data_IF_448545726892
#
_entry.id   IF_448545726892
#
_cell.length_a   1.000
_cell.length_b   1.000
_cell.length_c   1.000
_cell.angle_alpha   90.00
_cell.angle_beta   90.00
_cell.angle_gamma   90.00
#
_symmetry.space_group_name_H-M   'P 1'
#
loop_
_entity.id
_entity.type
_entity.pdbx_description
1 polymer ?
#
# COMPACT_ATOMS: atom_id res chain seq x y z
N UNK A 1 -70.25 -7.69 1.80
CA UNK A 1 -69.23 -6.86 1.34
C UNK A 1 -68.08 -6.06 2.69
N UNK A 2 -68.76 -6.40 3.49
CA UNK A 2 -66.77 -5.61 4.14
C UNK A 2 -65.94 -6.65 4.79
N UNK A 3 -66.25 -8.17 5.17
CA UNK A 3 -65.31 -9.17 4.99
C UNK A 3 -63.75 -8.92 4.34
N UNK A 4 -64.73 -8.97 3.00
CA UNK A 4 -63.76 -9.60 1.45
C UNK A 4 -62.89 -7.90 1.82
N UNK A 5 -63.02 -7.10 1.92
CA UNK A 5 -61.98 -6.12 1.90
C UNK A 5 -61.07 -6.22 3.08
N UNK A 6 -61.42 -6.56 4.30
CA UNK A 6 -60.30 -7.11 5.45
C UNK A 6 -59.20 -8.31 4.96
N UNK A 7 -59.85 -9.04 4.36
CA UNK A 7 -59.01 -10.41 3.69
C UNK A 7 -57.64 -9.68 2.57
N UNK A 8 -58.40 -8.71 1.91
CA UNK A 8 -57.71 -8.08 0.70
C UNK A 8 -56.71 -7.28 1.52
N UNK A 9 -56.84 -6.70 2.17
CA UNK A 9 -55.63 -5.62 2.88
C UNK A 9 -54.95 -6.63 4.18
N UNK A 10 -54.94 -7.63 4.57
CA UNK A 10 -54.24 -8.56 5.16
C UNK A 10 -53.14 -9.44 4.38
N UNK A 11 -54.11 -9.55 2.95
CA UNK A 11 -52.43 -9.99 2.27
C UNK A 11 -51.62 -9.07 1.57
N UNK A 12 -52.56 -8.30 1.46
CA UNK A 12 -51.48 -6.51 0.80
C UNK A 12 -49.91 -6.36 2.13
N UNK A 13 -50.54 -6.70 3.34
CA UNK A 13 -49.81 -6.33 4.18
C UNK A 13 -48.54 -7.61 4.53
N UNK A 14 -48.91 -8.71 3.74
CA UNK A 14 -48.30 -9.73 3.96
C UNK A 14 -46.89 -9.96 2.85
N UNK A 15 -46.73 -8.89 1.88
CA UNK A 15 -45.67 -9.31 0.73
C UNK A 15 -45.23 -8.22 0.49
N UNK A 16 -44.98 -6.76 2.22
CA UNK A 16 -44.24 -6.00 1.90
C UNK A 16 -42.90 -6.47 2.87
N UNK A 17 -42.83 -7.43 3.38
CA UNK A 17 -41.23 -8.27 3.81
C UNK A 17 -40.46 -8.59 2.43
N UNK A 18 -40.29 -7.51 1.49
CA UNK A 18 -38.81 -7.63 0.64
C UNK A 18 -37.50 -7.32 1.73
N UNK A 19 -37.29 -8.24 2.23
CA UNK A 19 -35.79 -8.93 3.05
C UNK A 19 -34.98 -7.51 2.24
N UNK A 20 -34.76 -6.55 3.09
CA UNK A 20 -33.43 -5.44 2.88
C UNK A 20 -32.67 -6.46 3.31
N UNK A 21 -32.24 -7.41 2.63
CA UNK A 21 -30.74 -8.14 2.94
C UNK A 21 -30.04 -6.81 3.06
N UNK A 22 -29.46 -6.24 4.32
CA UNK A 22 -28.81 -4.97 4.07
C UNK A 22 -27.44 -6.03 3.61
N UNK A 23 -26.79 -5.77 2.94
CA UNK A 23 -25.24 -5.72 1.88
C UNK A 23 -24.26 -5.37 2.79
N UNK A 24 -23.94 -6.39 3.68
CA UNK A 24 -22.66 -5.79 4.76
C UNK A 24 -21.82 -5.21 3.88
N UNK A 25 -21.82 -4.07 3.61
CA UNK A 25 -20.85 -3.24 2.99
C UNK A 25 -19.24 -3.77 3.32
N UNK A 26 -18.64 -4.12 2.22
CA UNK A 26 -17.38 -4.89 2.09
C UNK A 26 -15.84 -3.80 3.03
N UNK A 27 -15.77 -4.55 4.02
CA UNK A 27 -14.92 -4.30 4.96
C UNK A 27 -13.39 -4.17 4.71
N UNK A 28 -12.86 -3.78 4.09
CA UNK A 28 -11.44 -3.86 3.62
C UNK A 28 -10.51 -3.50 4.82
N UNK A 29 -9.40 -4.18 4.38
CA UNK A 29 -8.07 -3.89 4.94
C UNK A 29 -6.77 -3.87 4.47
N UNK A 30 -5.76 -3.07 4.87
CA UNK A 30 -4.31 -3.03 4.17
C UNK A 30 -3.79 -4.20 3.75
N UNK A 31 -3.87 -5.58 4.10
CA UNK A 31 -3.11 -6.47 3.55
C UNK A 31 -3.82 -7.86 3.51
N UNK A 32 -3.35 -8.67 3.03
CA UNK A 32 -4.20 -10.08 2.70
C UNK A 32 -3.24 -11.07 3.78
N UNK A 33 -3.20 -11.88 3.76
CA UNK A 33 -2.87 -13.21 4.29
C UNK A 33 -2.89 -13.82 3.38
N UNK A 34 -1.67 -14.79 2.29
CA UNK A 34 -1.93 -15.91 1.43
C UNK A 34 -2.13 -17.59 2.41
N UNK A 35 -0.95 -17.20 2.97
CA UNK A 35 -0.22 -18.11 3.41
C UNK A 35 0.57 -18.43 4.90
N UNK A 36 0.48 -19.18 5.16
CA UNK A 36 1.89 -19.97 6.96
C UNK A 36 2.44 -20.88 6.14
N UNK A 37 3.80 -20.60 6.41
CA UNK A 37 4.21 -22.19 5.65
C UNK A 37 4.99 -22.50 6.80
N UNK A 38 6.08 -24.00 6.78
CA UNK A 38 7.33 -24.28 7.17
C UNK A 38 7.72 -24.42 6.01
N UNK A 39 8.75 -23.49 5.49
CA UNK A 39 9.50 -23.73 4.10
C UNK A 39 10.99 -22.79 4.21
N UNK A 40 12.55 -23.11 3.64
CA UNK A 40 13.11 -21.72 3.51
C UNK A 40 12.52 -20.45 3.33
N UNK A 41 12.86 -19.16 3.35
CA UNK A 41 12.07 -18.06 3.03
C UNK A 41 12.71 -17.92 1.56
N UNK A 42 14.07 -17.98 1.24
CA UNK A 42 14.60 -17.91 -0.17
C UNK A 42 14.03 -19.04 -0.97
N UNK A 43 13.92 -19.93 -0.24
CA UNK A 43 12.88 -21.36 -1.33
C UNK A 43 11.30 -20.75 -1.94
N UNK A 44 10.87 -20.09 -0.70
CA UNK A 44 9.41 -19.41 -0.70
C UNK A 44 9.26 -18.32 -1.70
N UNK A 45 10.60 -17.28 -1.59
CA UNK A 45 10.47 -16.19 -2.12
C UNK A 45 10.58 -16.62 -3.64
N UNK A 46 11.30 -17.38 -4.29
CA UNK A 46 11.75 -18.23 -5.44
C UNK A 46 10.07 -18.78 -5.93
N UNK A 47 9.77 -19.74 -5.37
CA UNK A 47 8.22 -20.04 -5.99
C UNK A 47 6.76 -18.41 -6.06
N UNK A 48 7.04 -17.80 -4.67
CA UNK A 48 6.10 -16.78 -5.01
C UNK A 48 6.53 -15.48 -6.47
N UNK A 49 7.88 -15.61 -6.84
CA UNK A 49 7.99 -14.72 -7.79
C UNK A 49 7.68 -15.54 -9.31
N UNK A 50 8.24 -16.76 -9.49
CA UNK A 50 7.36 -17.87 -10.33
C UNK A 50 5.84 -17.38 -11.05
N UNK A 51 4.89 -17.86 -9.46
CA UNK A 51 3.72 -17.62 -9.25
C UNK A 51 2.97 -16.37 -9.98
N UNK A 52 3.89 -14.93 -9.64
CA UNK A 52 3.42 -13.67 -9.74
C UNK A 52 3.61 -13.55 -11.21
N UNK A 53 4.27 -14.01 -11.55
CA UNK A 53 5.08 -13.93 -13.25
C UNK A 53 4.34 -14.68 -13.81
N UNK A 54 4.15 -15.54 -13.83
CA UNK A 54 3.12 -17.04 -14.75
C UNK A 54 1.35 -16.19 -14.42
N UNK A 55 0.97 -15.32 -13.46
CA UNK A 55 0.01 -14.59 -13.10
C UNK A 55 0.15 -13.43 -14.21
N UNK A 56 1.39 -12.98 -14.46
CA UNK A 56 1.43 -11.81 -15.36
C UNK A 56 1.74 -10.82 -14.81
N UNK A 57 2.33 -10.77 -13.90
CA UNK A 57 2.56 -9.75 -12.86
C UNK A 57 4.54 -9.30 -13.09
N UNK A 58 5.11 -8.26 -13.22
CA UNK A 58 6.53 -7.80 -13.48
C UNK A 58 6.87 -7.52 -12.41
N UNK A 59 8.31 -8.53 -11.43
CA UNK A 59 9.00 -8.04 -10.33
C UNK A 59 9.70 -6.55 -10.79
N UNK A 60 9.26 -5.37 -10.26
CA UNK A 60 9.88 -4.66 -10.24
C UNK A 60 11.29 -4.12 -9.47
N UNK A 61 11.27 -5.02 -8.22
CA UNK A 61 12.38 -4.71 -7.83
C UNK A 61 12.00 -5.65 -6.34
N UNK A 62 13.24 -5.87 -5.68
CA UNK A 62 13.20 -7.06 -4.92
C UNK A 62 13.85 -5.75 -3.09
N UNK A 63 13.18 -6.32 -2.33
CA UNK A 63 14.12 -5.66 -0.66
C UNK A 63 14.01 -6.41 0.41
N UNK A 64 15.41 -6.42 1.12
CA UNK A 64 15.74 -7.17 2.21
C UNK A 64 15.97 -6.05 3.44
N UNK A 65 14.07 -5.07 4.39
CA UNK A 65 14.36 -4.22 4.83
C UNK A 65 15.14 -4.98 6.48
N UNK A 66 15.08 -6.15 6.75
CA UNK A 66 15.95 -7.00 7.63
C UNK A 66 15.88 -8.29 7.53
N UNK A 67 16.65 -9.04 8.58
CA UNK A 67 17.09 -10.53 8.71
C UNK A 67 15.29 -10.76 8.54
N UNK A 68 15.34 -12.18 7.89
CA UNK A 68 13.92 -12.79 8.04
C UNK A 68 12.26 -12.22 7.09
N UNK A 69 13.39 -11.10 6.32
CA UNK A 69 12.18 -10.55 5.52
C UNK A 69 12.56 -10.14 3.97
N UNK A 70 11.33 -10.53 2.81
CA UNK A 70 11.69 -10.24 1.73
C UNK A 70 10.03 -9.86 1.23
N UNK A 71 10.43 -8.82 0.26
CA UNK A 71 9.39 -8.21 -0.37
C UNK A 71 10.20 -7.98 -1.78
N UNK A 72 8.73 -8.17 -2.53
CA UNK A 72 8.83 -8.14 -3.94
C UNK A 72 8.01 -6.86 -4.77
N UNK A 73 8.70 -5.97 -4.94
CA UNK A 73 7.56 -5.19 -5.69
C UNK A 73 6.98 -5.17 -7.24
N UNK A 74 5.73 -5.77 -7.36
CA UNK A 74 5.33 -5.52 -8.53
C UNK A 74 4.66 -5.00 -9.05
N UNK A 75 4.33 -4.96 -10.01
CA UNK A 75 3.11 -4.07 -11.10
C UNK A 75 2.72 -4.88 -12.61
N UNK A 76 1.71 -4.47 -13.14
CA UNK A 76 1.41 -4.37 -14.04
C UNK A 76 0.73 -3.85 -15.54
N UNK A 77 0.14 -3.60 -16.42
CA UNK A 77 0.17 -2.69 -17.09
C UNK A 77 -1.32 -2.00 -16.55
N UNK A 78 -2.28 -3.18 -16.37
CA UNK A 78 -3.44 -2.51 -16.00
C UNK A 78 -3.59 -1.77 -14.70
N UNK A 79 -2.80 -1.88 -13.59
CA UNK A 79 -2.30 -1.22 -12.35
C UNK A 79 -1.56 0.27 -12.80
N UNK A 80 -1.20 -0.20 -14.14
CA UNK A 80 -0.02 1.21 -14.45
C UNK A 80 -1.20 2.58 -14.89
N UNK A 81 -2.43 1.55 -15.99
CA UNK A 81 -2.87 2.46 -16.44
C UNK A 81 -4.37 2.92 -15.28
N UNK A 82 -4.48 2.40 -14.23
CA UNK A 82 -5.17 2.65 -13.35
C UNK A 82 -4.61 3.71 -12.65
N UNK A 83 -3.82 4.18 -12.38
CA UNK A 83 -2.59 4.63 -11.61
C UNK A 83 -2.57 6.37 -12.55
N UNK A 84 -2.61 5.35 -13.81
CA UNK A 84 -2.52 7.12 -14.99
C UNK A 84 -3.77 8.07 -14.73
N UNK A 85 -5.08 7.17 -14.55
CA UNK A 85 -6.28 7.74 -14.71
C UNK A 85 -7.17 8.88 -13.51
N UNK A 86 -5.40 9.12 -12.06
CA UNK A 86 -6.31 9.80 -11.29
C UNK A 86 -4.65 10.49 -10.57
N UNK A 87 -5.62 11.63 -10.14
CA UNK A 87 -4.08 13.01 -9.30
C UNK A 87 -3.58 12.00 -8.47
N UNK A 88 -2.42 12.35 -8.52
CA UNK A 88 -1.49 11.60 -7.84
C UNK A 88 -1.45 9.78 -7.74
N UNK A 89 -1.67 9.36 -8.70
CA UNK A 89 -2.74 7.54 -8.69
C UNK A 89 -0.81 7.24 -9.30
N UNK A 90 0.15 7.56 -9.28
CA UNK A 90 1.46 6.80 -9.58
C UNK A 90 1.90 6.51 -8.34
N UNK A 91 1.03 7.22 -7.14
CA UNK A 91 1.47 6.34 -5.50
C UNK A 91 1.10 4.48 -5.71
N UNK A 92 0.24 4.65 -6.26
CA UNK A 92 -0.15 3.17 -6.42
C UNK A 92 0.35 2.06 -7.83
N UNK A 93 1.27 2.81 -8.34
CA UNK A 93 1.44 1.98 -9.60
C UNK A 93 1.98 1.11 -9.10
N UNK A 94 2.42 0.38 -8.54
CA UNK A 94 3.31 -0.84 -7.54
C UNK A 94 2.19 -1.20 -6.67
N UNK A 95 2.10 -2.62 -6.35
CA UNK A 95 1.65 -3.54 -4.99
C UNK A 95 2.97 -4.07 -4.62
N UNK A 96 3.05 -4.37 -2.81
CA UNK A 96 3.85 -5.18 -2.46
C UNK A 96 3.72 -6.73 -2.04
N UNK A 97 4.67 -7.28 -2.02
CA UNK A 97 4.28 -9.04 -1.70
C UNK A 97 5.87 -9.31 -0.83
N UNK A 98 5.21 -9.24 0.66
CA UNK A 98 5.87 -9.31 1.69
C UNK A 98 5.81 -11.18 2.17
N UNK A 99 7.27 -11.29 2.56
CA UNK A 99 7.56 -12.71 2.79
C UNK A 99 8.58 -12.34 4.22
N UNK A 100 7.81 -13.19 5.67
CA UNK A 100 7.95 -12.71 6.78
C UNK A 100 8.60 -13.69 7.75
N UNK A 101 9.39 -14.34 8.40
CA UNK A 101 9.99 -15.15 8.89
C UNK A 101 9.59 -14.54 10.35
N UNK A 102 8.81 -15.65 11.09
CA UNK A 102 8.64 -15.37 12.38
C UNK A 102 8.37 -16.77 13.08
N UNK A 103 8.90 -17.44 14.31
CA UNK A 103 8.41 -18.74 14.96
C UNK A 103 9.35 -20.18 13.92
N UNK A 104 10.05 -19.81 13.05
CA UNK A 104 10.51 -20.90 11.83
C UNK A 104 9.52 -21.25 10.99
N UNK A 105 8.47 -20.12 10.55
CA UNK A 105 7.63 -20.06 10.06
C UNK A 105 7.75 -18.59 9.02
N UNK A 106 7.25 -19.22 7.85
CA UNK A 106 7.69 -17.65 6.63
C UNK A 106 5.59 -17.77 6.38
N UNK A 107 5.18 -16.09 6.94
CA UNK A 107 4.14 -15.67 6.11
C UNK A 107 4.41 -14.72 5.29
N UNK A 108 3.55 -15.48 4.17
CA UNK A 108 3.11 -14.74 2.96
C UNK A 108 2.00 -13.91 3.10
N UNK A 109 2.46 -12.69 2.52
CA UNK A 109 1.45 -11.46 2.71
C UNK A 109 1.49 -10.14 1.23
N UNK A 110 0.28 -9.38 1.11
CA UNK A 110 0.33 -8.86 0.08
C UNK A 110 -0.89 -7.80 0.48
N UNK A 111 -0.16 -6.29 -0.20
CA UNK A 111 -1.46 -4.96 -0.01
C UNK A 111 -2.51 -5.67 -0.91
N UNK A 112 -3.79 -5.01 0.23
CA UNK A 112 -4.61 -5.49 -0.75
C UNK A 112 -4.88 -3.99 -2.16
N UNK A 113 -5.35 -4.65 -2.95
CA UNK A 113 -5.13 -3.75 -4.37
C UNK A 113 -6.88 -2.89 -3.95
N UNK A 114 -7.67 -3.48 -3.15
CA UNK A 114 -8.54 -2.76 -3.29
C UNK A 114 -8.13 -1.85 -2.30
N UNK A 115 -7.58 -2.04 -0.93
CA UNK A 115 -7.37 -1.05 -0.02
C UNK A 115 -6.46 0.16 -0.72
N UNK A 116 -5.33 -0.50 -1.50
CA UNK A 116 -4.28 0.53 -2.25
C UNK A 116 -5.16 1.67 -3.13
N UNK A 117 -6.11 1.14 -3.87
CA UNK A 117 -6.86 2.04 -5.04
C UNK A 117 -7.77 2.65 -4.00
N UNK A 118 -8.55 2.85 -2.98
CA UNK A 118 -9.42 3.87 -2.42
C UNK A 118 -8.43 4.73 -1.14
N UNK A 119 -7.38 4.17 -0.72
CA UNK A 119 -6.70 4.90 -0.22
C UNK A 119 -5.66 5.84 -0.62
N UNK A 120 -5.28 5.64 -2.04
CA UNK A 120 -4.87 6.46 -2.81
C UNK A 120 -5.58 7.45 -3.71
N UNK A 121 -6.82 7.37 -3.87
CA UNK A 121 -8.09 8.30 -4.72
C UNK A 121 -7.90 7.32 -5.93
N UNK A 122 -7.50 6.70 -6.26
CA UNK A 122 -7.39 5.90 -7.57
C UNK A 122 -8.49 5.46 -8.50
N UNK A 123 -8.70 5.59 -9.55
CA UNK A 123 -9.90 5.01 -10.30
C UNK A 123 -9.32 3.89 -10.70
N UNK A 124 -10.80 3.01 -11.31
CA UNK A 124 -10.62 1.78 -11.46
C UNK A 124 -11.18 0.49 -10.86
N UNK A 125 -11.44 -0.47 -11.46
CA UNK A 125 -11.81 -1.50 -10.54
C UNK A 125 -10.21 -2.72 -10.09
N UNK A 126 -10.21 -2.91 -8.74
CA UNK A 126 -9.08 -3.70 -8.65
C UNK A 126 -9.80 -4.84 -8.03
N UNK A 127 -10.37 -5.31 -8.55
CA UNK A 127 -11.18 -6.86 -8.18
C UNK A 127 -10.38 -7.38 -9.26
N UNK A 128 -10.20 -7.14 -10.56
CA UNK A 128 -9.45 -7.71 -11.42
C UNK A 128 -8.17 -8.43 -10.30
N UNK A 129 -7.29 -7.44 -10.12
CA UNK A 129 -6.07 -8.12 -9.42
C UNK A 129 -6.11 -8.13 -8.35
N UNK A 130 -7.00 -8.42 -7.78
CA UNK A 130 -7.04 -9.04 -5.84
C UNK A 130 -7.52 -10.34 -6.62
N UNK A 131 -8.48 -10.85 -7.38
CA UNK A 131 -8.48 -12.29 -8.08
C UNK A 131 -7.49 -12.62 -8.81
N UNK A 132 -6.40 -11.50 -9.40
CA UNK A 132 -5.24 -12.40 -10.01
C UNK A 132 -4.25 -12.80 -8.93
N UNK A 133 -4.20 -11.60 -7.76
CA UNK A 133 -2.97 -12.12 -6.51
C UNK A 133 -3.50 -13.26 -5.75
N UNK A 134 -5.22 -13.51 -5.42
CA UNK A 134 -5.60 -14.40 -5.03
C UNK A 134 -5.56 -16.04 -5.69
N UNK A 135 -5.45 -16.04 -7.03
CA UNK A 135 -5.63 -16.89 -8.26
C UNK A 135 -3.59 -17.16 -7.91
N UNK A 136 -2.65 -16.33 -7.78
CA UNK A 136 -1.64 -16.97 -7.89
C UNK A 136 -0.91 -16.93 -6.49
N UNK A 137 -1.37 -16.42 -5.52
CA UNK A 137 -0.79 -16.97 -4.06
C UNK A 137 -1.89 -17.35 -3.03
N UNK A 138 -2.93 -17.16 -3.12
CA UNK A 138 -4.16 -17.95 -2.32
C UNK A 138 -4.71 -16.52 -1.62
N UNK A 139 -5.54 -16.71 -0.55
CA UNK A 139 -6.19 -15.50 0.25
C UNK A 139 -6.92 -16.41 1.80
N UNK A 140 -5.83 -16.53 2.75
CA UNK A 140 -6.61 -16.79 3.73
C UNK A 140 -7.25 -15.83 4.35
N UNK A 141 -7.06 -14.73 4.54
CA UNK A 141 -7.79 -14.07 5.36
C UNK A 141 -7.03 -12.41 5.13
N UNK A 142 -7.95 -10.99 5.22
CA UNK A 142 -7.28 -10.05 5.10
C UNK A 142 -6.89 -9.68 6.68
N UNK A 143 -6.35 -8.58 6.90
CA UNK A 143 -5.57 -8.08 8.29
C UNK A 143 -5.05 -6.94 8.46
N UNK A 144 -5.17 -6.23 9.46
CA UNK A 144 -3.79 -5.30 9.80
C UNK A 144 -4.95 -3.60 10.28
N UNK A 145 -6.19 -3.96 9.96
CA UNK A 145 -7.38 -3.24 11.04
C UNK A 145 -8.17 -3.45 11.55
N UNK A 146 -8.86 -3.42 12.78
CA UNK A 146 -9.73 -4.35 13.07
C UNK A 146 -11.32 -3.81 12.76
N UNK A 147 -12.10 -4.63 12.11
CA UNK A 147 -13.76 -4.31 11.76
C UNK A 147 -13.28 -3.71 10.24
N UNK A 148 -11.97 -3.67 9.75
CA UNK A 148 -11.72 -2.86 8.71
C UNK A 148 -12.64 -1.45 7.85
N UNK A 149 -12.09 -1.29 6.66
CA UNK A 149 -12.85 0.38 6.16
C UNK A 149 -13.77 0.15 5.18
N UNK A 150 -14.59 1.22 4.94
CA UNK A 150 -15.44 0.90 3.62
C UNK A 150 -14.73 1.83 2.65
N UNK A 151 -15.06 1.31 1.46
CA UNK A 151 -14.61 2.49 0.36
C UNK A 151 -14.42 3.51 0.17
N UNK A 152 -15.54 4.79 1.19
CA UNK A 152 -15.90 5.63 1.10
C UNK A 152 -14.78 6.33 2.32
N UNK A 153 -15.15 5.49 3.44
CA UNK A 153 -13.97 5.51 4.35
C UNK A 153 -12.65 5.59 4.21
N UNK A 154 -12.22 5.30 3.36
CA UNK A 154 -10.61 5.33 2.62
C UNK A 154 -10.30 6.25 1.92
N UNK A 155 -11.16 6.46 0.94
CA UNK A 155 -11.04 7.40 0.12
C UNK A 155 -11.32 9.07 0.93
N UNK A 156 -11.61 8.80 2.20
CA UNK A 156 -11.56 10.17 3.00
C UNK A 156 -10.71 9.46 4.14
N UNK A 157 -9.60 8.67 3.60
CA UNK A 157 -8.39 8.23 4.78
C UNK A 157 -7.91 9.64 5.88
N UNK A 158 -8.27 9.43 7.27
CA UNK A 158 -7.63 10.21 7.62
C UNK A 158 -7.00 9.73 9.05
N UNK A 159 -6.41 9.44 9.55
CA UNK A 159 -5.81 8.53 10.52
C UNK A 159 -6.48 9.18 12.40
N UNK A 160 -6.14 10.99 12.58
CA UNK A 160 -6.81 11.09 13.76
C UNK A 160 -6.65 13.29 13.07
N UNK A 161 -7.09 13.50 13.82
CA UNK A 161 -7.01 15.07 13.86
C UNK A 161 -5.55 15.91 13.94
N UNK A 162 -5.51 16.44 13.16
CA UNK A 162 -4.20 17.22 12.59
C UNK A 162 -3.04 16.14 12.64
N UNK A 163 -3.42 15.06 11.39
CA UNK A 163 -2.55 14.14 10.45
C UNK A 163 -3.33 14.62 9.44
N UNK A 164 -2.09 14.42 8.24
CA UNK A 164 -2.23 14.35 6.81
C UNK A 164 -3.12 13.94 6.28
N UNK A 165 -4.12 13.79 5.07
CA UNK A 165 -4.59 13.44 4.51
C UNK A 165 -3.98 13.03 3.12
N UNK A 166 -3.99 12.04 1.62
CA UNK A 166 -3.76 11.50 1.13
C UNK A 166 -3.48 12.86 0.65
N UNK A 167 -3.57 13.93 -0.54
CA UNK A 167 -3.25 14.87 -0.88
C UNK A 167 -2.52 16.33 0.38
N UNK A 168 -2.15 15.85 1.23
CA UNK A 168 -1.09 16.10 2.00
C UNK A 168 0.19 16.13 1.53
N UNK A 169 0.70 15.92 0.01
CA UNK A 169 2.24 15.04 -0.45
C UNK A 169 2.63 16.73 -0.08
N UNK A 170 4.14 15.96 0.29
CA UNK A 170 5.57 16.67 0.65
C UNK A 170 6.18 16.88 -0.39
N UNK A 171 6.54 18.06 -1.21
CA UNK A 171 7.43 18.54 -2.00
C UNK A 171 8.51 17.89 -1.79
N UNK A 172 10.02 17.31 -2.14
CA UNK A 172 11.07 17.14 -1.74
C UNK A 172 11.56 18.05 -3.06
N UNK A 173 11.73 18.23 -4.20
CA UNK A 173 12.67 19.05 -5.16
C UNK A 173 11.67 19.39 -5.84
N UNK A 174 11.82 20.96 -6.55
CA UNK A 174 11.48 20.71 -8.13
C UNK A 174 13.03 21.09 -9.30
N UNK A 175 12.95 20.81 -10.23
CA UNK A 175 13.41 20.81 -11.35
C UNK A 175 13.21 21.83 -12.83
N UNK A 176 14.15 21.97 -13.59
CA UNK A 176 13.34 22.50 -15.05
C UNK A 176 12.53 21.66 -15.79
N UNK A 177 12.85 20.19 -15.59
CA UNK A 177 11.78 18.99 -16.84
C UNK A 177 11.71 17.91 -15.57
N UNK A 178 10.90 17.03 -16.37
CA UNK A 178 10.80 15.82 -16.05
C UNK A 178 11.85 14.98 -15.93
N UNK A 179 12.18 14.79 -17.36
CA UNK A 179 14.21 14.42 -17.28
C UNK A 179 15.21 14.95 -16.58
N UNK A 180 14.73 16.35 -16.31
CA UNK A 180 15.82 16.44 -15.09
C UNK A 180 15.23 16.31 -13.74
N UNK A 181 14.34 16.01 -13.34
CA UNK A 181 14.42 15.36 -11.97
C UNK A 181 14.41 13.77 -12.00
N UNK A 182 14.21 13.26 -12.98
CA UNK A 182 14.46 11.67 -13.22
C UNK A 182 16.02 11.52 -12.87
N UNK A 183 16.89 12.39 -13.71
CA UNK A 183 18.24 12.35 -13.80
C UNK A 183 18.82 12.43 -12.56
N UNK A 184 18.45 13.38 -12.16
CA UNK A 184 18.67 13.92 -10.30
C UNK A 184 18.06 12.24 -9.33
N UNK A 185 17.02 12.20 -9.57
CA UNK A 185 16.94 10.94 -8.27
C UNK A 185 17.25 9.99 -8.95
N UNK A 186 17.81 9.22 -9.80
CA UNK A 186 18.62 8.71 -10.08
C UNK A 186 19.87 8.49 -9.92
N UNK A 187 20.76 9.67 -9.91
CA UNK A 187 21.79 10.10 -9.17
C UNK A 187 21.91 10.13 -7.84
N UNK A 188 21.14 10.83 -6.91
CA UNK A 188 21.49 10.84 -6.12
C UNK A 188 21.03 9.44 -5.26
N UNK A 189 19.81 8.97 -5.53
CA UNK A 189 20.05 7.14 -5.39
C UNK A 189 20.81 6.49 -5.63
N UNK A 190 21.89 6.30 -6.53
CA UNK A 190 22.69 5.58 -6.74
C UNK A 190 24.08 6.04 -5.72
N UNK A 191 23.78 7.19 -5.63
CA UNK A 191 25.23 7.58 -4.70
C UNK A 191 24.96 7.65 -2.83
N UNK A 192 23.56 7.08 -2.70
CA UNK A 192 23.17 6.51 -1.33
C UNK A 192 23.26 7.70 -0.76
N UNK A 193 22.99 9.08 -1.39
CA UNK A 193 22.56 10.16 -0.49
C UNK A 193 21.40 9.89 0.49
N UNK A 194 21.65 10.59 1.76
CA UNK A 194 20.73 10.06 2.74
C UNK A 194 20.81 9.20 3.53
N UNK A 195 21.63 8.44 3.17
CA UNK A 195 21.01 6.79 3.59
C UNK A 195 20.03 6.22 2.69
N UNK A 196 19.79 6.51 1.47
CA UNK A 196 18.47 6.03 0.96
C UNK A 196 18.88 5.37 -0.52
N UNK A 197 18.44 4.35 -1.33
CA UNK A 197 19.15 3.15 -2.52
C UNK A 197 17.91 3.42 -2.50
N UNK A 198 18.05 3.04 -4.18
CA UNK A 198 17.14 2.64 -5.18
C UNK A 198 16.55 1.13 -5.42
N UNK A 199 15.00 0.57 -4.76
CA UNK A 199 15.01 -0.57 -5.06
C UNK A 199 14.22 -1.11 -6.34
N UNK A 200 12.97 0.40 -6.87
CA UNK A 200 12.60 -0.41 -7.91
C UNK A 200 12.47 1.43 -8.59
N UNK A 201 11.95 1.18 -9.94
CA UNK A 201 11.35 2.31 -10.14
C UNK A 201 9.85 1.18 -11.51
N UNK A 202 8.89 2.41 -11.57
CA UNK A 202 7.65 2.07 -12.22
C UNK A 202 7.30 3.43 -12.76
N UNK A 203 7.40 3.27 -14.10
CA UNK A 203 6.99 4.03 -15.06
C UNK A 203 5.25 4.19 -14.98
N UNK A 204 4.45 5.46 -14.93
CA UNK A 204 2.65 5.17 -15.19
C UNK A 204 2.42 5.82 -16.73
N UNK A 205 2.28 4.93 -16.96
CA UNK A 205 1.82 5.30 -18.57
C UNK A 205 1.10 5.86 -18.74
N UNK A 206 1.48 6.63 -19.75
CA UNK A 206 0.93 7.43 -20.67
C UNK A 206 0.85 8.93 -19.70
N UNK A 207 1.71 8.86 -19.07
CA UNK A 207 1.58 10.23 -17.80
C UNK A 207 3.67 10.46 -17.55
N UNK A 208 3.81 11.94 -17.15
CA UNK A 208 5.18 11.80 -16.67
C UNK A 208 5.33 11.71 -15.92
N UNK A 209 5.27 10.74 -15.17
CA UNK A 209 5.21 9.85 -13.43
C UNK A 209 6.07 8.92 -13.71
N UNK A 210 7.04 8.62 -12.40
CA UNK A 210 7.51 7.36 -12.00
C UNK A 210 7.39 7.49 -10.64
N UNK A 211 7.02 6.23 -10.11
CA UNK A 211 7.05 5.79 -8.57
C UNK A 211 8.74 5.28 -8.65
N UNK A 212 9.57 5.77 -7.37
CA UNK A 212 10.79 5.05 -7.33
C UNK A 212 10.05 4.51 -5.89
N UNK A 213 10.33 3.39 -5.74
CA UNK A 213 10.60 2.65 -4.51
C UNK A 213 12.03 2.39 -3.66
N UNK A 214 12.39 3.18 -2.25
CA UNK A 214 13.17 3.63 -1.95
C UNK A 214 13.87 3.24 -0.30
N UNK A 215 14.83 2.18 -0.26
CA UNK A 215 15.10 2.16 1.08
C UNK A 215 15.71 3.22 2.23
N UNK A 216 15.38 3.29 3.16
CA UNK A 216 15.85 3.96 4.26
C UNK A 216 16.71 3.44 5.14
N UNK A 217 18.06 3.60 4.99
CA UNK A 217 18.66 2.64 6.10
C UNK A 217 19.68 3.46 7.26
N UNK A 218 19.48 4.72 7.47
CA UNK A 218 19.91 5.38 8.16
C UNK A 218 19.01 6.81 8.64
N UNK A 219 19.33 6.81 10.08
CA UNK A 219 18.59 7.97 10.69
C UNK A 219 17.20 7.76 11.69
N UNK A 220 16.47 8.56 11.51
CA UNK A 220 15.29 7.80 12.82
C UNK A 220 14.23 7.59 11.50
N UNK A 221 14.63 7.81 10.35
CA UNK A 221 13.30 7.11 9.59
C UNK A 221 13.93 5.62 9.19
N UNK A 222 14.72 5.34 9.30
CA UNK A 222 15.49 4.03 9.11
C UNK A 222 14.41 2.61 9.16
N UNK A 223 14.43 2.20 8.03
CA UNK A 223 13.32 1.28 7.65
C UNK A 223 12.92 -0.18 8.86
N UNK A 224 13.95 -0.83 9.17
CA UNK A 224 14.69 -1.44 10.45
C UNK A 224 13.97 -0.99 11.91
N UNK A 225 14.66 0.40 12.13
CA UNK A 225 14.39 0.94 13.43
C UNK A 225 12.91 1.33 13.22
N UNK A 226 12.11 1.32 12.23
CA UNK A 226 10.58 1.83 12.92
C UNK A 226 9.71 0.69 12.78
N UNK A 227 10.42 -0.40 11.84
CA UNK A 227 9.53 -1.75 11.90
C UNK A 227 9.63 -2.41 13.09
N UNK A 228 10.67 -1.93 13.82
CA UNK A 228 10.88 -2.70 15.60
C UNK A 228 9.99 -2.57 16.20
N UNK A 229 9.62 -1.35 16.21
CA UNK A 229 8.67 -0.35 17.28
C UNK A 229 7.10 -0.57 16.40
N UNK A 230 7.11 -0.08 15.42
CA UNK A 230 5.31 -0.48 15.03
C UNK A 230 4.65 -1.84 14.80
N UNK A 231 5.91 -2.97 14.42
CA UNK A 231 5.28 -4.13 13.38
C UNK A 231 5.45 -5.55 14.99
N UNK A 232 4.83 -5.20 15.70
CA UNK A 232 4.42 -5.83 17.08
C UNK A 232 3.67 -6.96 16.78
N UNK A 233 2.63 -6.93 15.59
CA UNK A 233 1.41 -7.85 15.84
C UNK A 233 1.82 -9.71 14.93
N UNK A 234 0.72 -10.09 15.70
CA UNK A 234 0.89 -11.66 14.86
C UNK A 234 1.52 -11.68 13.63
N UNK A 235 0.57 -11.27 12.81
CA UNK A 235 0.57 -10.73 11.10
C UNK A 235 1.51 -9.66 11.14
N UNK A 236 2.86 -10.10 10.10
CA UNK A 236 3.63 -8.77 10.24
C UNK A 236 2.89 -8.23 9.04
N UNK A 237 3.18 -6.75 8.98
CA UNK A 237 2.91 -5.70 8.15
C UNK A 237 3.90 -5.34 6.82
N UNK A 238 4.67 -6.32 6.69
CA UNK A 238 6.20 -5.85 6.21
C UNK A 238 5.72 -5.61 4.82
N UNK A 239 4.57 -5.67 4.39
CA UNK A 239 4.80 -4.89 3.16
C UNK A 239 4.17 -3.47 3.15
N UNK A 240 3.69 -2.85 4.28
CA UNK A 240 4.48 -1.26 4.62
C UNK A 240 5.35 -1.31 3.82
N UNK A 241 6.41 -1.47 3.68
CA UNK A 241 7.50 -1.04 3.20
C UNK A 241 7.43 -1.66 1.60
N UNK A 242 8.69 -1.22 0.82
CA UNK A 242 9.52 0.51 0.96
C UNK A 242 8.31 1.24 1.24
N UNK A 243 9.05 2.39 1.06
CA UNK A 243 9.00 4.10 1.22
C UNK A 243 8.61 4.40 -0.22
N UNK A 244 8.35 5.40 -0.98
CA UNK A 244 8.51 5.75 -2.34
C UNK A 244 8.82 7.73 -2.60
N UNK A 245 9.07 7.77 -3.35
CA UNK A 245 9.44 9.05 -3.72
C UNK A 245 8.59 8.91 -5.37
N UNK A 246 7.34 9.76 -5.87
CA UNK A 246 6.79 10.08 -7.23
C UNK A 246 7.37 11.31 -7.47
N UNK A 247 8.14 11.29 -8.72
CA UNK A 247 8.26 12.01 -9.81
C UNK A 247 7.13 12.33 -10.42
N UNK A 248 7.05 13.93 -10.57
CA UNK A 248 5.33 13.84 -10.77
C UNK A 248 5.07 15.41 -11.78
N UNK A 249 5.79 15.16 -13.41
CA UNK A 249 6.52 16.38 -14.37
C UNK A 249 7.64 17.12 -13.33
N UNK A 250 7.63 18.15 -13.17
CA UNK A 250 8.89 18.57 -13.10
C UNK A 250 10.14 18.38 -11.65
N UNK A 251 8.34 17.73 -10.95
CA UNK A 251 8.41 18.11 -8.98
C UNK A 251 8.64 16.27 -8.70
N UNK A 252 9.39 16.19 -7.41
CA UNK A 252 9.47 14.92 -6.80
C UNK A 252 8.70 15.16 -5.48
N UNK A 253 7.96 14.30 -4.91
CA UNK A 253 7.14 13.87 -4.06
C UNK A 253 7.15 12.94 -3.54
N UNK A 254 6.91 12.98 -1.90
CA UNK A 254 6.98 12.13 -1.21
C UNK A 254 4.88 12.05 -0.47
N UNK A 255 4.90 10.71 -0.06
CA UNK A 255 3.58 10.85 0.54
C UNK A 255 4.15 11.38 2.04
N UNK A 256 3.01 12.19 3.11
CA UNK A 256 3.62 12.54 4.34
C UNK A 256 3.71 11.18 5.13
N UNK A 257 5.09 11.56 5.67
CA UNK A 257 5.33 9.87 6.27
C UNK A 257 4.28 9.36 7.38
N UNK A 258 3.79 10.33 8.46
CA UNK A 258 2.41 10.46 9.09
C UNK A 258 1.40 9.73 8.54
N UNK A 259 0.86 10.07 7.18
CA UNK A 259 -0.08 9.53 6.46
C UNK A 259 0.10 8.07 6.13
N UNK A 260 1.73 7.86 5.20
CA UNK A 260 1.80 6.80 4.89
C UNK A 260 2.36 5.33 5.79
N UNK A 261 2.43 5.88 6.70
CA UNK A 261 2.76 4.75 8.08
C UNK A 261 0.97 4.43 8.75
N UNK A 262 0.32 5.51 9.10
CA UNK A 262 -0.78 4.95 9.68
C UNK A 262 -1.87 4.24 8.99
N UNK A 263 -2.03 4.44 7.32
CA UNK A 263 -2.81 3.78 6.62
C UNK A 263 -1.98 2.40 6.55
N UNK A 264 -0.89 1.98 6.64
CA UNK A 264 -0.43 0.93 6.85
C UNK A 264 -0.76 -0.08 8.11
N UNK A 265 -0.74 1.03 9.35
CA UNK A 265 -1.35 0.67 10.33
C UNK A 265 -2.21 1.42 11.20
N UNK A 266 -3.52 1.36 10.74
CA UNK A 266 -4.58 2.09 10.94
C UNK A 266 -5.09 2.10 12.29
N UNK A 267 -4.85 0.75 12.90
CA UNK A 267 -4.59 0.37 14.55
C UNK A 267 -3.83 0.68 15.60
N UNK A 268 -2.02 1.86 14.58
CA UNK A 268 -1.54 1.60 15.79
C UNK A 268 -1.83 2.60 17.07
N UNK A 269 -1.48 2.38 18.40
CA UNK A 269 -1.96 3.72 18.95
C UNK A 269 -1.01 4.68 19.09
N UNK A 270 -1.55 5.97 19.74
CA UNK A 270 -0.44 6.93 19.78
C UNK A 270 0.26 6.66 20.79
N UNK A 271 0.00 5.74 21.76
CA UNK A 271 1.55 5.72 22.56
C UNK A 271 2.56 4.75 21.64
N UNK A 272 1.96 4.03 21.01
CA UNK A 272 3.13 3.46 20.38
C UNK A 272 4.01 4.70 18.73
N UNK A 273 3.04 5.25 18.18
CA UNK A 273 3.06 6.38 17.05
C UNK A 273 3.91 7.01 18.09
N UNK A 274 4.12 8.08 18.98
CA UNK A 274 5.29 8.66 19.78
C UNK A 274 6.61 8.02 19.61
N UNK A 275 6.89 7.05 19.70
CA UNK A 275 8.21 6.07 20.26
C UNK A 275 8.65 6.54 18.64
N UNK A 276 7.99 6.42 17.31
CA UNK A 276 8.35 6.54 16.22
C UNK A 276 8.14 8.35 15.74
N UNK A 277 7.73 9.51 16.62
CA UNK A 277 7.84 11.02 16.09
C UNK A 277 8.32 11.17 15.56
N UNK A 278 9.67 10.89 15.45
CA UNK A 278 11.18 11.63 14.40
C UNK A 278 10.72 10.59 13.00
N UNK A 279 10.83 9.94 12.88
CA UNK A 279 10.25 8.63 11.46
C UNK A 279 9.65 9.65 10.33
N UNK A 280 8.84 10.28 10.43
CA UNK A 280 8.05 10.96 9.53
C UNK A 280 8.90 12.34 8.70
N UNK A 281 9.47 13.39 9.76
CA UNK A 281 10.68 14.09 9.41
C UNK A 281 12.01 13.33 9.06
N UNK A 282 12.72 12.38 9.34
CA UNK A 282 13.96 11.74 9.33
C UNK A 282 13.59 10.76 8.23
N UNK A 283 12.45 10.52 7.76
CA UNK A 283 12.18 10.28 6.34
C UNK A 283 12.35 11.20 5.15
N UNK A 284 11.26 12.19 5.18
CA UNK A 284 11.54 13.48 4.63
C UNK A 284 12.87 13.84 4.61
N UNK A 285 13.81 13.98 5.76
CA UNK A 285 14.74 14.59 5.68
C UNK A 285 15.94 14.21 4.67
N UNK A 286 15.82 12.56 4.71
CA UNK A 286 16.77 11.37 4.31
C UNK A 286 16.68 11.51 2.55
N UNK A 287 14.92 11.18 2.14
CA UNK A 287 14.59 11.61 0.61
C UNK A 287 14.93 12.98 0.46
N UNK A 288 14.78 14.30 1.15
CA UNK A 288 15.43 15.14 0.30
C UNK A 288 16.72 15.45 0.00
N UNK A 289 18.19 14.87 0.93
CA UNK A 289 19.09 14.41 0.94
C UNK A 289 19.39 13.72 -0.48
N UNK A 290 18.23 12.54 -0.52
CA UNK A 290 18.58 12.17 -1.80
C UNK A 290 17.98 12.64 -3.28
N UNK A 291 17.41 13.40 -3.52
CA UNK A 291 16.96 14.28 -4.37
C UNK A 291 17.20 15.05 -5.15
N UNK A 292 17.85 16.51 -3.54
CA UNK A 292 18.15 17.88 -3.84
C UNK A 292 19.56 18.01 -3.59
N UNK A 293 20.64 17.17 -3.00
CA UNK A 293 21.78 17.42 -2.50
C UNK A 293 22.29 18.03 -3.94
N UNK A 294 22.57 18.82 -3.62
CA UNK A 294 24.02 20.17 -4.25
C UNK A 294 24.67 19.85 -2.97
#
# INVERSE_FOLDING_TARGET
>A
MRTVRLAAVLLILCLSSLSLVAQAEERLRPFVLAEIVQTPLDAKVATVREALTGAGFSIAGEYAPYAGARILIITDELLRKQAAASPMGGFGAALRVALTERDGLVQVSYTDPQWMGNVYRMAGDFMTLSQRLKSALGRDKTFGTEGGRTRENLREYHYMMFMPYFDDQVELASFDSYQAALDAVEAGLAAGRGGVGKIARVDVLGKDESLFSVSVTEGAGADGAVMKIIDQGELRHTAHLPYELLVSGKRVYMLHGKFRIAQSFPDLTMSTFMKISDAPDGIEASLKMAVGGK
#
